data_IF_335377017322
#
_entry.id   IF_335377017322
#
_cell.length_a   1.000
_cell.length_b   1.000
_cell.length_c   1.000
_cell.angle_alpha   90.00
_cell.angle_beta   90.00
_cell.angle_gamma   90.00
#
_symmetry.space_group_name_H-M   'P 1'
#
loop_
_entity.id
_entity.type
_entity.pdbx_description
1 polymer ?
#
# COMPACT_ATOMS: atom_id res chain seq x y z
N UNK A 1 -16.03 -3.15 10.96
CA UNK A 1 -17.37 -3.09 9.89
C UNK A 1 -18.44 -2.64 10.79
N UNK A 2 -18.45 -2.98 11.99
CA UNK A 2 -20.02 -2.56 12.80
C UNK A 2 -19.53 -0.83 12.53
N UNK A 3 -18.46 -0.69 13.42
CA UNK A 3 -17.90 1.21 13.80
C UNK A 3 -17.88 2.22 12.44
N UNK A 4 -18.02 1.37 11.41
CA UNK A 4 -18.61 2.08 9.88
C UNK A 4 -20.12 1.62 9.50
N UNK A 5 -21.04 1.43 9.99
CA UNK A 5 -22.37 0.97 9.78
C UNK A 5 -22.59 -0.03 8.53
N UNK A 6 -21.22 -0.99 8.76
CA UNK A 6 -21.73 -1.68 7.36
C UNK A 6 -22.43 -3.46 7.73
N UNK A 7 -22.79 -3.24 8.83
CA UNK A 7 -23.24 -4.74 9.74
C UNK A 7 -24.83 -4.08 10.75
N UNK A 8 -25.08 -3.20 10.02
CA UNK A 8 -26.79 -3.07 11.05
C UNK A 8 -26.85 -3.95 11.88
N UNK A 9 -27.72 -4.13 12.86
CA UNK A 9 -28.42 -5.31 13.81
C UNK A 9 -27.54 -6.42 13.93
N UNK A 10 -26.09 -7.09 13.74
CA UNK A 10 -25.75 -7.71 13.72
C UNK A 10 -26.23 -8.72 12.82
N UNK A 11 -26.58 -8.86 11.66
CA UNK A 11 -27.11 -9.52 10.90
C UNK A 11 -25.99 -10.06 9.37
N UNK A 12 -25.76 -11.43 9.63
CA UNK A 12 -25.16 -12.59 8.67
C UNK A 12 -25.06 -11.56 7.37
N UNK A 13 -24.56 -10.81 6.06
CA UNK A 13 -24.97 -10.84 5.17
C UNK A 13 -24.72 -12.00 4.21
N UNK A 14 -24.95 -13.10 4.61
CA UNK A 14 -24.38 -14.06 3.53
C UNK A 14 -25.45 -15.42 3.87
N UNK A 15 -26.23 -15.27 5.12
CA UNK A 15 -27.51 -16.33 5.89
C UNK A 15 -28.47 -15.89 6.69
N UNK A 16 -28.00 -13.92 6.98
CA UNK A 16 -29.65 -13.67 7.48
C UNK A 16 -29.84 -13.97 8.50
N UNK A 17 -28.57 -14.58 9.49
CA UNK A 17 -28.74 -15.44 10.60
C UNK A 17 -28.15 -14.11 11.65
N UNK A 18 -29.07 -13.71 12.26
CA UNK A 18 -28.99 -12.29 13.62
C UNK A 18 -28.47 -12.84 14.74
N UNK A 19 -27.59 -11.62 15.00
CA UNK A 19 -26.36 -11.89 16.87
C UNK A 19 -25.94 -13.28 16.21
N UNK A 20 -25.40 -13.57 14.93
CA UNK A 20 -24.46 -15.07 14.86
C UNK A 20 -22.95 -14.24 14.82
N UNK A 21 -22.97 -13.33 14.85
CA UNK A 21 -21.46 -12.59 15.00
C UNK A 21 -20.94 -12.89 16.49
N UNK A 22 -19.86 -13.19 16.16
CA UNK A 22 -18.69 -13.11 17.78
C UNK A 22 -18.47 -11.41 17.81
N UNK A 23 -18.10 -10.95 19.01
CA UNK A 23 -17.10 -9.74 19.20
C UNK A 23 -16.36 -9.33 17.96
N UNK A 24 -16.27 -8.00 17.71
CA UNK A 24 -14.70 -7.49 17.15
C UNK A 24 -13.26 -7.96 17.63
N UNK A 25 -12.98 -8.30 16.87
CA UNK A 25 -11.23 -8.46 17.63
C UNK A 25 -10.51 -7.67 16.77
N UNK A 26 -9.52 -7.22 18.02
CA UNK A 26 -8.67 -6.43 17.22
C UNK A 26 -7.26 -7.44 16.17
N UNK A 27 -7.52 -7.05 15.15
CA UNK A 27 -6.45 -7.44 14.19
C UNK A 27 -5.45 -7.03 14.10
N UNK A 28 -3.85 -7.38 14.27
CA UNK A 28 -2.51 -6.91 13.66
C UNK A 28 -2.02 -7.35 11.90
N UNK A 29 -2.17 -6.54 11.55
CA UNK A 29 -1.79 -6.73 9.81
C UNK A 29 -0.38 -6.94 10.36
N UNK A 30 0.50 -6.63 10.99
CA UNK A 30 2.03 -7.08 10.35
C UNK A 30 2.60 -7.76 11.21
N UNK A 31 3.23 -8.73 11.01
CA UNK A 31 3.73 -10.13 11.96
C UNK A 31 4.35 -10.02 12.82
N UNK A 32 4.58 -10.04 14.18
CA UNK A 32 5.06 -10.17 15.09
C UNK A 32 6.10 -11.44 15.50
N UNK A 33 7.31 -10.80 15.55
CA UNK A 33 8.60 -12.02 16.16
C UNK A 33 9.03 -11.56 16.94
N UNK A 34 9.96 -12.48 17.35
CA UNK A 34 11.20 -11.68 18.83
C UNK A 34 12.55 -12.28 18.24
N UNK A 35 13.97 -11.23 18.87
CA UNK A 35 14.81 -10.54 18.53
C UNK A 35 15.30 -11.93 19.72
N UNK A 36 16.37 -12.83 18.41
CA UNK A 36 17.37 -13.67 20.03
C UNK A 36 16.60 -15.06 20.40
N UNK A 37 17.04 -15.22 21.25
CA UNK A 37 16.95 -16.98 21.73
C UNK A 37 15.54 -16.95 22.52
N UNK A 38 15.20 -15.77 23.34
CA UNK A 38 14.60 -15.75 24.21
C UNK A 38 12.98 -14.85 23.52
N UNK A 39 11.78 -15.00 23.68
CA UNK A 39 10.27 -14.63 23.66
C UNK A 39 10.13 -13.79 24.70
N UNK A 40 10.47 -12.52 24.75
CA UNK A 40 10.31 -11.28 25.35
C UNK A 40 10.12 -10.01 25.22
N UNK A 41 8.66 -9.37 25.53
CA UNK A 41 8.65 -8.06 24.72
C UNK A 41 9.64 -7.12 24.69
N UNK A 42 10.28 -7.05 25.19
CA UNK A 42 11.36 -6.10 24.88
C UNK A 42 12.45 -6.82 23.38
N UNK A 43 12.12 -7.40 23.36
CA UNK A 43 12.76 -8.39 22.08
C UNK A 43 11.93 -8.38 20.71
N UNK A 44 10.72 -7.70 20.87
CA UNK A 44 9.41 -7.47 20.11
C UNK A 44 10.19 -6.87 18.66
N UNK A 45 9.62 -7.88 17.59
CA UNK A 45 9.98 -7.11 15.99
C UNK A 45 9.17 -7.51 15.47
N UNK A 46 8.89 -5.84 14.29
CA UNK A 46 7.62 -6.83 12.89
C UNK A 46 8.21 -6.91 11.59
N UNK A 47 7.72 -8.21 11.14
CA UNK A 47 8.30 -7.92 9.61
C UNK A 47 7.29 -6.55 8.95
N UNK A 48 8.27 -5.77 8.22
CA UNK A 48 8.18 -5.01 7.14
C UNK A 48 6.84 -5.20 6.52
N UNK A 49 5.23 -4.61 6.50
CA UNK A 49 4.38 -5.24 5.37
C UNK A 49 4.52 -4.06 4.22
N UNK A 50 5.70 -3.14 4.37
CA UNK A 50 5.40 -2.49 2.43
C UNK A 50 7.66 -2.16 2.50
N UNK A 51 8.06 -1.96 1.23
CA UNK A 51 9.68 -1.43 1.37
C UNK A 51 9.42 0.00 1.31
N UNK A 52 8.61 0.68 1.66
CA UNK A 52 8.71 2.48 1.13
C UNK A 52 9.72 3.21 2.50
N UNK A 53 9.48 2.53 3.61
CA UNK A 53 10.14 2.85 5.03
C UNK A 53 11.08 3.01 5.06
N UNK A 54 12.10 1.97 4.05
CA UNK A 54 13.62 1.66 4.01
C UNK A 54 13.89 2.79 2.83
N UNK A 55 12.85 3.17 1.91
CA UNK A 55 13.10 4.11 0.56
C UNK A 55 13.19 5.07 1.29
N UNK A 56 12.49 5.99 2.64
CA UNK A 56 12.63 6.98 3.52
C UNK A 56 13.54 7.28 4.19
N UNK A 57 13.80 6.42 5.10
CA UNK A 57 15.07 6.17 5.87
C UNK A 57 16.21 6.35 5.68
N UNK A 58 16.24 6.05 4.09
CA UNK A 58 17.74 6.50 3.43
C UNK A 58 17.72 7.74 2.32
N UNK A 59 16.36 8.31 2.61
CA UNK A 59 16.37 9.76 1.64
C UNK A 59 17.58 10.38 1.78
N UNK A 60 17.89 11.06 2.95
CA UNK A 60 19.28 12.23 3.25
C UNK A 60 20.75 11.06 2.42
N UNK A 61 20.70 10.17 2.75
CA UNK A 61 22.28 9.02 2.42
C UNK A 61 22.27 9.24 1.15
N UNK A 62 20.97 8.78 0.15
CA UNK A 62 20.82 8.88 -1.30
C UNK A 62 21.46 10.44 -1.87
N UNK A 63 20.38 10.95 -1.38
CA UNK A 63 20.52 12.36 -1.44
C UNK A 63 22.09 13.24 -1.58
N UNK A 64 22.56 13.05 -0.35
CA UNK A 64 24.08 12.84 -0.28
C UNK A 64 25.26 12.79 -0.71
N UNK A 65 25.03 11.36 -0.89
CA UNK A 65 26.34 10.73 -1.60
C UNK A 65 25.96 10.61 -3.12
N UNK A 66 24.67 10.40 -3.79
CA UNK A 66 24.48 11.07 -5.05
C UNK A 66 24.72 12.37 -5.84
N UNK A 67 24.71 13.01 -4.76
CA UNK A 67 24.31 14.45 -5.22
C UNK A 67 23.48 14.99 -6.36
N UNK A 68 22.56 14.28 -5.77
CA UNK A 68 21.36 14.14 -6.78
C UNK A 68 19.99 15.49 -6.27
N UNK A 69 19.36 16.17 -7.40
CA UNK A 69 18.88 17.17 -7.46
C UNK A 69 17.18 16.96 -7.28
N UNK A 70 16.04 17.16 -6.86
CA UNK A 70 14.68 17.02 -7.22
C UNK A 70 14.60 17.56 -8.44
N UNK A 71 14.07 16.80 -9.52
CA UNK A 71 13.07 15.68 -8.91
C UNK A 71 14.04 14.28 -8.99
N UNK A 72 13.76 13.25 -8.55
CA UNK A 72 14.63 12.01 -8.99
C UNK A 72 13.87 10.84 -7.94
N UNK A 73 13.40 9.71 -8.02
CA UNK A 73 13.02 8.40 -7.53
C UNK A 73 14.39 7.31 -7.18
N UNK A 74 13.79 6.93 -6.18
CA UNK A 74 14.42 5.72 -5.70
C UNK A 74 13.55 4.49 -5.55
N UNK A 75 13.91 3.25 -6.23
CA UNK A 75 13.25 2.24 -6.62
C UNK A 75 14.01 1.40 -5.56
N UNK A 76 13.16 0.31 -4.86
CA UNK A 76 13.50 -1.21 -3.93
C UNK A 76 12.87 -2.10 -4.76
N UNK A 77 13.08 -3.09 -4.87
CA UNK A 77 12.77 -4.72 -4.70
C UNK A 77 13.02 -4.76 -3.21
N UNK A 78 12.01 -6.08 -3.02
CA UNK A 78 12.07 -6.92 -1.73
C UNK A 78 11.07 -7.60 -1.53
N UNK A 79 11.22 -8.60 -0.65
CA UNK A 79 9.85 -8.87 0.56
C UNK A 79 9.67 -8.26 1.38
N UNK A 80 8.01 -8.12 1.24
CA UNK A 80 6.91 -7.77 2.56
C UNK A 80 6.31 -8.82 2.61
N UNK A 81 5.89 -8.32 3.97
CA UNK A 81 4.64 -9.06 5.20
C UNK A 81 3.62 -8.65 5.67
N UNK A 82 2.07 -9.41 5.04
CA UNK A 82 1.63 -8.87 5.58
C UNK A 82 0.58 -9.90 6.21
N UNK A 83 0.01 -10.00 7.64
CA UNK A 83 -0.57 -10.91 8.07
C UNK A 83 -1.78 -10.82 7.82
N UNK A 84 -2.49 -11.58 6.49
CA UNK A 84 -3.43 -11.93 5.71
C UNK A 84 -4.75 -12.76 6.79
N UNK A 85 -5.69 -11.93 6.78
CA UNK A 85 -6.59 -13.26 7.27
C UNK A 85 -7.54 -14.08 6.36
N UNK A 86 -7.54 -13.36 5.04
CA UNK A 86 -7.87 -14.97 3.96
C UNK A 86 -6.99 -14.39 2.68
N UNK A 87 -5.50 -15.11 2.69
CA UNK A 87 -4.79 -15.60 1.66
C UNK A 87 -5.22 -15.96 0.00
N UNK A 88 -5.56 -15.59 -0.93
CA UNK A 88 -6.24 -16.23 -1.53
C UNK A 88 -5.92 -16.01 -3.28
N UNK A 89 -6.18 -16.66 -4.59
CA UNK A 89 -6.29 -16.19 -5.90
C UNK A 89 -5.13 -16.81 -5.95
N UNK A 90 -4.31 -17.64 -5.64
CA UNK A 90 -3.26 -18.38 -5.93
C UNK A 90 -1.79 -17.22 -5.19
N UNK A 91 -1.19 -16.60 -6.17
CA UNK A 91 -0.10 -15.73 -5.67
C UNK A 91 -0.86 -14.54 -5.36
N UNK A 92 -2.00 -13.90 -5.86
CA UNK A 92 -1.81 -12.24 -5.78
C UNK A 92 -2.13 -11.87 -4.15
N UNK A 93 -2.58 -12.52 -3.45
CA UNK A 93 -2.75 -12.21 -1.99
C UNK A 93 -2.18 -13.73 -1.47
N UNK A 94 -1.14 -13.30 -0.80
CA UNK A 94 -0.13 -14.50 0.34
C UNK A 94 -0.11 -13.46 1.68
N UNK A 95 0.88 -13.83 2.29
CA UNK A 95 1.59 -13.00 3.26
C UNK A 95 2.26 -12.90 3.58
N UNK A 96 3.29 -13.42 2.83
CA UNK A 96 4.87 -13.12 2.16
C UNK A 96 4.94 -12.90 0.61
N UNK A 97 5.32 -11.82 0.00
CA UNK A 97 5.32 -11.63 -1.25
C UNK A 97 6.44 -10.46 -1.48
N UNK A 98 6.89 -10.65 -2.47
CA UNK A 98 7.82 -9.72 -3.19
C UNK A 98 6.96 -8.14 -4.01
N UNK A 99 7.68 -7.12 -3.39
CA UNK A 99 6.99 -6.01 -4.23
C UNK A 99 8.43 -4.96 -4.83
N UNK A 100 7.89 -4.29 -5.76
CA UNK A 100 8.25 -3.47 -6.27
C UNK A 100 8.66 -1.73 -5.71
N UNK A 101 8.76 -0.78 -5.16
CA UNK A 101 8.36 0.45 -5.07
C UNK A 101 9.27 1.09 -5.12
N UNK A 102 9.03 2.57 -5.76
CA UNK A 102 9.41 3.37 -6.19
C UNK A 102 8.71 4.90 -5.70
N UNK A 103 9.86 5.51 -4.45
CA UNK A 103 9.61 7.08 -4.15
C UNK A 103 9.96 7.98 -4.78
N UNK A 104 9.05 8.55 -5.50
CA UNK A 104 9.50 9.65 -6.54
C UNK A 104 9.54 11.18 -5.62
N UNK A 105 10.49 11.53 -5.35
CA UNK A 105 11.02 12.94 -4.70
C UNK A 105 10.73 14.47 -5.42
N UNK A 106 10.03 15.36 -5.13
CA UNK A 106 9.50 16.22 -6.07
C UNK A 106 9.66 17.35 -5.46
N UNK A 107 9.50 18.70 -5.87
CA UNK A 107 8.94 19.94 -5.14
C UNK A 107 7.62 19.55 -4.85
N UNK A 108 7.08 20.30 -3.51
CA UNK A 108 5.77 20.65 -3.03
C UNK A 108 5.28 20.93 -4.18
N UNK A 109 5.37 22.40 -4.98
CA UNK A 109 4.27 23.20 -6.27
C UNK A 109 4.37 22.29 -7.19
N UNK A 110 5.31 21.18 -7.52
CA UNK A 110 4.76 20.27 -8.97
C UNK A 110 4.32 19.05 -8.59
N UNK A 111 3.82 18.28 -7.23
CA UNK A 111 3.85 17.49 -6.24
C UNK A 111 1.96 16.88 -7.40
N UNK A 112 1.11 17.48 -7.32
CA UNK A 112 -0.32 17.12 -7.97
C UNK A 112 -0.18 17.29 -9.26
N UNK A 113 0.75 18.00 -10.27
CA UNK A 113 1.25 17.82 -11.52
C UNK A 113 2.13 15.91 -11.86
N UNK A 114 3.12 15.87 -10.92
CA UNK A 114 3.93 14.30 -11.06
C UNK A 114 2.86 13.37 -10.67
N UNK A 115 1.96 13.82 -9.83
CA UNK A 115 1.40 12.78 -9.19
C UNK A 115 0.04 12.22 -10.70
N UNK A 116 -0.38 13.24 -11.44
CA UNK A 116 -1.15 12.62 -12.55
C UNK A 116 -0.42 12.34 -13.47
N UNK A 117 1.03 12.79 -14.19
CA UNK A 117 1.45 12.75 -14.57
C UNK A 117 2.31 11.00 -14.39
N UNK A 118 2.79 10.25 -13.37
CA UNK A 118 3.02 8.94 -13.02
C UNK A 118 1.51 8.56 -13.17
N UNK A 119 0.16 8.40 -12.62
CA UNK A 119 -0.83 7.54 -13.46
C UNK A 119 -0.70 7.30 -15.05
N UNK A 120 -0.48 8.52 -15.47
CA UNK A 120 -0.83 8.23 -16.87
C UNK A 120 0.60 7.78 -17.66
N UNK A 121 1.84 7.55 -17.48
CA UNK A 121 2.56 6.71 -17.26
C UNK A 121 2.63 5.40 -17.27
N UNK A 122 2.13 4.95 -15.63
CA UNK A 122 2.20 3.92 -15.72
C UNK A 122 1.01 2.99 -16.32
N UNK A 123 -0.03 3.25 -16.77
CA UNK A 123 -1.41 3.42 -17.46
C UNK A 123 -0.77 2.58 -18.52
N UNK A 124 -0.08 3.37 -19.66
CA UNK A 124 0.79 3.21 -20.54
C UNK A 124 2.08 2.25 -20.50
N UNK A 125 2.78 2.19 -19.89
CA UNK A 125 3.40 1.24 -19.27
C UNK A 125 3.13 -0.56 -19.05
N UNK A 126 1.67 -0.31 -18.84
CA UNK A 126 1.68 -1.64 -18.84
C UNK A 126 0.59 -2.02 -20.34
N UNK A 127 0.08 -1.14 -21.13
CA UNK A 127 -0.34 -1.50 -22.55
C UNK A 127 1.05 -1.61 -23.10
N UNK A 128 1.32 -1.02 -22.92
CA UNK A 128 2.90 -1.34 -24.07
C UNK A 128 3.82 -2.70 -23.73
N UNK A 129 3.18 -3.23 -22.00
CA UNK A 129 4.06 -4.37 -21.61
C UNK A 129 2.97 -5.84 -22.75
N UNK A 130 1.98 -5.09 -23.15
CA UNK A 130 0.75 -5.72 -24.18
C UNK A 130 -0.23 -6.37 -23.20
N UNK A 131 -0.87 -5.81 -22.00
CA UNK A 131 -1.91 -5.52 -21.46
C UNK A 131 -2.98 -4.77 -22.44
N UNK A 132 -3.93 -5.80 -22.90
CA UNK A 132 -5.57 -5.24 -23.45
C UNK A 132 -5.79 -3.77 -22.61
N UNK A 133 -5.69 -2.24 -23.25
CA UNK A 133 -6.76 -1.59 -22.68
C UNK A 133 -8.10 -1.65 -21.96
N UNK A 134 -9.04 -2.54 -22.47
CA UNK A 134 -9.99 -2.89 -22.06
C UNK A 134 -10.25 -3.47 -20.59
N UNK A 135 -8.79 -4.45 -20.45
CA UNK A 135 -8.62 -4.70 -19.06
C UNK A 135 -7.71 -4.12 -17.79
N UNK A 136 -7.72 -2.89 -17.91
CA UNK A 136 -7.11 -1.80 -17.17
C UNK A 136 -7.96 -0.39 -17.12
N UNK A 137 -8.03 -0.19 -15.44
CA UNK A 137 -8.55 1.00 -15.41
C UNK A 137 -8.64 1.36 -14.18
N UNK A 138 -8.41 2.99 -14.10
CA UNK A 138 -8.39 3.51 -12.88
C UNK A 138 -9.32 3.82 -11.95
N UNK A 139 -9.01 3.68 -10.78
CA UNK A 139 -9.64 3.35 -9.69
C UNK A 139 -9.51 4.76 -8.53
N UNK A 140 -9.92 5.84 -8.99
CA UNK A 140 -9.24 7.28 -7.82
C UNK A 140 -10.27 6.93 -6.83
N UNK A 141 -9.62 7.29 -5.55
CA UNK A 141 -10.27 6.98 -4.52
C UNK A 141 -10.44 8.22 -3.97
N UNK A 142 -12.00 7.71 -3.41
CA UNK A 142 -12.66 9.23 -2.58
C UNK A 142 -11.69 9.77 -1.49
N UNK A 143 -12.46 10.81 -0.99
CA UNK A 143 -11.64 11.63 -0.30
C UNK A 143 -11.47 10.85 1.12
N UNK A 144 -12.81 10.13 1.39
CA UNK A 144 -13.17 9.49 2.95
C UNK A 144 -12.19 8.42 2.59
N UNK A 145 -11.76 7.76 1.73
CA UNK A 145 -10.76 6.23 1.55
C UNK A 145 -9.62 6.72 1.57
N UNK A 146 -9.19 7.90 1.06
CA UNK A 146 -7.37 8.22 1.47
C UNK A 146 -7.24 7.98 2.85
N UNK A 147 -5.57 7.69 2.69
CA UNK A 147 -4.89 6.98 3.95
C UNK A 147 -4.68 8.69 4.02
N UNK A 148 -4.65 8.66 5.94
CA UNK A 148 -4.15 10.29 6.14
C UNK A 148 -2.96 10.78 6.03
N UNK A 149 -1.79 10.57 5.41
CA UNK A 149 -0.74 10.85 4.47
C UNK A 149 -0.77 11.37 3.11
N UNK A 150 -2.03 10.78 2.22
CA UNK A 150 -2.21 10.55 1.07
C UNK A 150 -3.50 12.07 0.49
N UNK A 151 -3.01 12.49 -0.44
CA UNK A 151 -3.14 14.22 -0.71
C UNK A 151 -3.88 13.53 -2.07
N UNK A 152 -4.08 11.97 -2.71
CA UNK A 152 -4.75 11.43 -3.57
C UNK A 152 -3.93 10.42 -4.25
N UNK A 153 -4.92 9.06 -4.14
CA UNK A 153 -4.69 7.88 -4.55
C UNK A 153 -5.32 7.50 -5.69
N UNK A 154 -4.34 6.66 -6.47
CA UNK A 154 -5.03 6.12 -7.78
C UNK A 154 -4.26 4.48 -8.16
N UNK A 155 -5.55 4.01 -8.00
CA UNK A 155 -5.35 2.66 -7.91
C UNK A 155 -5.63 2.12 -9.67
N UNK A 156 -4.36 1.47 -10.33
CA UNK A 156 -4.31 0.68 -11.63
C UNK A 156 -5.23 -0.55 -11.38
N UNK A 157 -6.12 -0.56 -12.41
CA UNK A 157 -7.05 -2.33 -11.77
C UNK A 157 -6.62 -2.89 -12.83
N UNK A 158 -6.41 -4.25 -12.97
CA UNK A 158 -6.77 -5.47 -13.98
C UNK A 158 -7.71 -6.29 -14.17
N UNK A 159 -8.71 -6.43 -15.05
CA UNK A 159 -9.45 -7.39 -14.82
C UNK A 159 -9.14 -9.16 -14.72
N UNK A 160 -9.30 -9.37 -13.56
CA UNK A 160 -8.45 -10.50 -13.42
C UNK A 160 -9.73 -11.80 -13.66
N UNK A 161 -9.77 -13.22 -13.74
CA UNK A 161 -10.64 -13.88 -13.54
C UNK A 161 -11.86 -14.43 -12.70
N UNK A 162 -11.49 -13.18 -11.42
CA UNK A 162 -12.06 -12.98 -10.40
C UNK A 162 -12.51 -11.85 -10.41
N UNK A 163 -12.33 -11.29 -11.33
CA UNK A 163 -13.20 -9.38 -11.42
C UNK A 163 -12.11 -8.48 -11.46
N UNK A 164 -12.54 -7.18 -11.27
CA UNK A 164 -11.34 -6.10 -11.24
C UNK A 164 -10.58 -6.10 -9.20
N UNK A 165 -9.20 -5.93 -9.69
CA UNK A 165 -8.53 -5.56 -8.68
C UNK A 165 -7.34 -4.99 -8.87
N UNK A 166 -6.71 -4.70 -7.81
CA UNK A 166 -5.33 -3.73 -8.02
C UNK A 166 -4.29 -4.30 -8.35
N UNK A 167 -3.45 -3.83 -9.33
CA UNK A 167 -2.24 -3.67 -9.99
C UNK A 167 -1.10 -3.49 -9.76
N UNK A 168 -1.43 -2.00 -9.62
CA UNK A 168 -0.61 -1.05 -9.08
C UNK A 168 -1.63 -0.03 -8.17
N UNK A 169 -0.82 0.84 -7.26
CA UNK A 169 -1.42 1.67 -6.40
C UNK A 169 -0.14 2.96 -6.60
N UNK A 170 -0.98 4.21 -7.09
CA UNK A 170 -0.30 5.72 -6.99
C UNK A 170 -0.52 6.86 -5.88
N UNK A 171 0.10 6.86 -5.08
CA UNK A 171 -0.09 8.31 -4.55
C UNK A 171 0.53 9.30 -4.12
N UNK A 172 -0.09 10.60 -4.18
CA UNK A 172 0.63 11.68 -3.66
C UNK A 172 0.66 11.60 -1.77
N UNK A 173 1.35 11.21 -1.41
CA UNK A 173 2.03 11.12 0.07
C UNK A 173 2.35 12.19 0.70
N UNK A 174 2.73 13.40 0.05
CA UNK A 174 2.92 14.69 0.51
C UNK A 174 4.30 14.61 1.15
N UNK A 175 4.65 15.52 1.74
CA UNK A 175 5.57 15.32 2.64
C UNK A 175 5.46 14.96 4.19
N UNK A 176 4.30 14.16 4.69
CA UNK A 176 4.54 13.43 5.52
C UNK A 176 5.25 12.74 5.91
N UNK A 177 5.47 11.25 5.53
CA UNK A 177 7.09 10.52 5.76
C UNK A 177 8.24 11.20 6.10
N UNK A 178 8.64 11.59 4.85
CA UNK A 178 9.89 13.06 5.30
C UNK A 178 9.99 13.79 6.08
N UNK A 179 9.08 14.20 6.90
CA UNK A 179 9.12 14.89 8.16
C UNK A 179 8.92 14.15 9.33
N UNK A 180 8.30 12.91 9.14
CA UNK A 180 8.57 12.17 10.38
C UNK A 180 9.83 11.79 10.65
N UNK A 181 10.74 11.42 9.79
CA UNK A 181 12.27 11.11 9.63
C UNK A 181 13.12 11.87 9.75
N UNK A 182 12.56 13.69 9.66
CA UNK A 182 13.79 14.91 10.01
C UNK A 182 13.91 15.44 11.62
N UNK A 183 13.10 14.58 12.03
CA UNK A 183 13.23 14.51 13.99
C UNK A 183 14.20 13.50 14.37
#
# INVERSE_FOLDING_TARGET
LEERGYLPDKICPNCGAVESMTDTRQFNLMFKTFVGPVEEDAATAYLRPETAQGIFVNFENVLTTTRRRLPFGIAQQGKSFRNEITPGNFIFRTREFEQMEMEFFVHPDDADNWYRQWVDLREQWFIDLGLAPENIRRDVHAQEKLSHYSAGTTDLQYHFPWGWDELEGIANRTNFDLSVHAE
#
